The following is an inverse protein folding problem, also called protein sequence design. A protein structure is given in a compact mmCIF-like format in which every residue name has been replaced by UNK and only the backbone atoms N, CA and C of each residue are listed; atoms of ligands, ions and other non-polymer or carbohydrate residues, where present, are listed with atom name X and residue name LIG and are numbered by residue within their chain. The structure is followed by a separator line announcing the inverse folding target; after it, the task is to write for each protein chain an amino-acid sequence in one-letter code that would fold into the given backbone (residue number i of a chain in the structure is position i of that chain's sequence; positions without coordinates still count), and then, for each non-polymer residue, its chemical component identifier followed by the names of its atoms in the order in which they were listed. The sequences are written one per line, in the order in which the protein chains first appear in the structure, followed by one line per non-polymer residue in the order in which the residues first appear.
data_IF_484028262595
#
_entry.id   IF_484028262595
#
_cell.length_a   1.000
_cell.length_b   1.000
_cell.length_c   1.000
_cell.angle_alpha   90.00
_cell.angle_beta   90.00
_cell.angle_gamma   90.00
#
_symmetry.space_group_name_H-M   'P 1'
#
loop_
_entity.id
_entity.type
_entity.pdbx_description
1 polymer ?
#
# COMPACT_ATOMS: atom_id res chain seq x y z
N UNK A 1 5.38 49.52 57.86
CA UNK A 1 5.21 48.82 57.10
C UNK A 1 5.30 47.60 58.01
N UNK A 2 3.81 46.60 58.18
CA UNK A 2 3.67 45.27 58.41
C UNK A 2 3.36 45.44 60.07
N UNK A 3 1.98 45.24 60.00
CA UNK A 3 1.01 44.23 60.88
C UNK A 3 0.46 43.35 60.66
N UNK A 4 0.08 42.38 61.05
CA UNK A 4 -1.54 41.36 61.33
C UNK A 4 -1.87 40.87 60.26
N UNK A 5 -2.39 39.44 60.39
CA UNK A 5 -2.87 38.79 61.07
C UNK A 5 -3.34 37.62 60.63
N UNK A 6 -2.99 36.37 61.21
CA UNK A 6 -3.87 35.06 61.68
C UNK A 6 -4.94 34.65 60.97
N UNK A 7 -5.15 33.23 60.54
CA UNK A 7 -5.39 32.13 60.88
C UNK A 7 -7.15 31.99 59.80
N UNK A 8 -7.29 31.14 59.15
CA UNK A 8 -8.57 30.02 59.21
C UNK A 8 -8.52 28.85 58.74
N UNK A 9 -8.73 27.61 58.89
CA UNK A 9 -8.96 26.57 58.92
C UNK A 9 -9.80 26.63 57.90
N UNK A 10 -10.66 25.75 56.76
CA UNK A 10 -11.81 25.30 56.18
C UNK A 10 -11.31 24.25 54.96
N UNK A 11 -11.35 23.03 55.76
CA UNK A 11 -11.78 21.89 54.42
C UNK A 11 -12.96 22.34 54.10
N UNK A 12 -13.63 21.86 52.28
CA UNK A 12 -14.56 21.71 51.64
C UNK A 12 -13.58 21.01 50.29
N UNK A 13 -13.81 19.67 50.46
CA UNK A 13 -14.18 18.84 49.03
C UNK A 13 -14.99 19.56 48.29
N UNK A 14 -14.95 19.92 47.20
CA UNK A 14 -15.63 19.40 46.22
C UNK A 14 -15.42 19.35 44.97
N UNK A 15 -15.69 17.91 44.79
CA UNK A 15 -15.94 17.69 43.51
C UNK A 15 -15.79 18.54 42.18
N UNK A 16 -15.92 18.95 41.22
CA UNK A 16 -16.35 19.46 39.94
C UNK A 16 -15.94 18.10 38.77
N UNK A 17 -17.19 17.82 38.77
CA UNK A 17 -17.87 16.94 37.73
C UNK A 17 -18.33 17.97 36.47
N UNK A 18 -17.59 18.43 35.42
CA UNK A 18 -18.37 19.26 34.72
C UNK A 18 -18.96 18.33 33.12
N UNK A 19 -20.08 18.22 33.46
CA UNK A 19 -20.90 18.37 32.05
C UNK A 19 -21.65 19.42 31.71
N UNK A 20 -21.98 19.13 30.63
CA UNK A 20 -22.94 20.33 29.62
C UNK A 20 -22.71 21.71 29.87
N UNK A 21 -22.53 22.62 28.67
CA UNK A 21 -23.76 22.27 27.55
C UNK A 21 -23.31 22.20 26.26
N UNK A 22 -23.05 21.73 24.72
CA UNK A 22 -24.02 22.17 24.15
C UNK A 22 -24.41 23.23 23.15
N UNK A 23 -23.76 23.26 22.01
CA UNK A 23 -24.39 23.89 21.12
C UNK A 23 -24.61 23.17 19.83
N UNK A 24 -25.63 22.82 19.39
CA UNK A 24 -25.66 22.14 17.95
C UNK A 24 -25.69 23.31 16.99
N UNK A 25 -25.13 23.13 16.03
CA UNK A 25 -25.67 23.72 14.33
C UNK A 25 -25.37 22.42 13.62
N UNK A 26 -27.11 21.53 14.12
CA UNK A 26 -27.51 20.03 13.05
C UNK A 26 -27.95 20.81 11.91
N UNK A 27 -27.03 21.14 10.55
CA UNK A 27 -28.10 21.40 9.43
C UNK A 27 -28.60 20.22 9.63
N UNK A 28 -29.80 19.87 8.41
CA UNK A 28 -30.08 19.07 8.01
C UNK A 28 -29.45 18.00 6.92
N UNK A 29 -28.88 16.46 7.06
CA UNK A 29 -27.94 16.24 5.81
C UNK A 29 -26.75 16.59 5.22
N UNK A 30 -25.59 16.60 6.34
CA UNK A 30 -24.45 16.03 5.92
C UNK A 30 -24.61 14.49 6.38
N UNK A 31 -24.32 13.82 5.21
CA UNK A 31 -23.81 12.46 5.50
C UNK A 31 -22.36 12.52 5.77
N UNK A 32 -21.93 11.95 6.56
CA UNK A 32 -20.30 11.91 7.14
C UNK A 32 -19.63 11.33 6.24
N UNK A 33 -18.64 11.62 5.85
CA UNK A 33 -17.76 10.73 4.95
C UNK A 33 -17.98 9.36 5.05
N UNK A 34 -18.39 8.68 3.91
CA UNK A 34 -18.76 7.18 4.03
C UNK A 34 -17.31 6.82 4.08
N UNK A 35 -16.02 7.34 4.31
CA UNK A 35 -14.33 7.06 4.43
C UNK A 35 -13.89 7.68 5.48
N UNK A 36 -13.66 7.55 7.21
CA UNK A 36 -13.09 8.04 8.00
C UNK A 36 -11.58 7.16 8.57
N UNK A 37 -10.99 8.08 8.11
CA UNK A 37 -9.49 7.29 8.23
C UNK A 37 -9.01 6.09 7.79
N UNK A 38 -9.45 5.72 6.67
CA UNK A 38 -9.14 4.76 5.62
C UNK A 38 -10.47 3.30 6.33
N UNK A 39 -11.16 3.49 6.92
CA UNK A 39 -12.32 2.82 7.23
C UNK A 39 -13.60 3.10 6.74
N UNK A 40 -13.67 2.23 5.35
CA UNK A 40 -15.23 2.56 4.55
C UNK A 40 -16.45 2.29 5.05
N UNK A 41 -17.44 2.68 4.78
CA UNK A 41 -18.96 2.17 4.69
C UNK A 41 -19.41 0.93 4.63
N UNK A 42 -19.40 0.62 3.61
CA UNK A 42 -19.71 -0.88 2.72
C UNK A 42 -20.84 -0.38 2.42
N UNK A 43 -21.75 -0.12 2.79
CA UNK A 43 -23.40 -0.30 3.07
C UNK A 43 -24.13 -0.49 1.71
N UNK A 44 -23.12 -0.39 1.00
CA UNK A 44 -23.87 -0.45 -0.97
C UNK A 44 -23.27 -1.68 -0.93
N UNK A 45 -22.39 -2.83 -1.07
CA UNK A 45 -22.38 -3.93 -1.41
C UNK A 45 -23.29 -5.09 -1.93
N UNK A 46 -22.68 -5.65 -2.25
CA UNK A 46 -23.62 -6.90 -3.04
C UNK A 46 -22.73 -7.83 -3.56
N UNK A 47 -23.08 -9.26 -3.40
CA UNK A 47 -22.24 -10.13 -4.50
C UNK A 47 -22.19 -10.03 -6.20
N UNK A 48 -21.19 -9.95 -6.75
CA UNK A 48 -21.20 -10.23 -8.12
C UNK A 48 -21.24 -11.11 -8.69
N UNK A 49 -21.60 -12.16 -8.04
CA UNK A 49 -22.61 -13.58 -8.68
C UNK A 49 -23.44 -13.62 -7.20
N UNK A 50 -24.72 -13.79 -7.02
CA UNK A 50 -25.20 -14.24 -6.36
C UNK A 50 -25.49 -16.22 -6.35
N UNK A 51 -25.20 -16.40 -5.00
CA UNK A 51 -25.29 -17.74 -4.41
C UNK A 51 -25.73 -17.90 -3.06
N UNK A 52 -25.95 -18.98 -2.59
CA UNK A 52 -26.10 -19.63 -1.31
C UNK A 52 -25.32 -18.71 -0.27
N UNK A 53 -23.97 -18.43 -1.05
CA UNK A 53 -22.95 -17.41 -0.07
C UNK A 53 -23.05 -16.10 0.33
N UNK A 54 -24.19 -15.24 -0.53
CA UNK A 54 -24.08 -14.01 -0.76
C UNK A 54 -24.39 -13.46 0.77
N UNK A 55 -25.26 -13.99 1.34
CA UNK A 55 -25.49 -13.26 2.39
C UNK A 55 -24.42 -13.35 3.68
N UNK A 56 -23.65 -14.41 4.12
CA UNK A 56 -22.77 -15.11 4.72
C UNK A 56 -21.50 -14.07 4.09
N UNK A 57 -21.26 -14.08 2.95
CA UNK A 57 -19.84 -12.81 2.45
C UNK A 57 -19.78 -12.21 2.65
N UNK A 58 -20.97 -11.19 2.67
CA UNK A 58 -21.97 -9.40 2.60
C UNK A 58 -21.26 -9.35 4.62
N UNK A 59 -21.88 -10.46 5.35
CA UNK A 59 -21.84 -10.51 6.96
C UNK A 59 -20.21 -10.68 7.01
N UNK A 60 -19.78 -11.50 6.57
CA UNK A 60 -18.18 -11.58 7.18
C UNK A 60 -17.50 -10.23 6.89
N UNK A 61 -17.71 -9.73 5.09
CA UNK A 61 -16.85 -8.37 4.67
C UNK A 61 -17.08 -7.23 5.57
N UNK A 62 -18.15 -6.99 6.71
CA UNK A 62 -18.94 -5.83 7.48
C UNK A 62 -18.04 -6.55 8.83
N UNK A 63 -18.52 -7.83 8.88
CA UNK A 63 -18.30 -8.09 10.72
C UNK A 63 -16.85 -6.94 12.03
N UNK A 64 -15.70 -7.21 10.71
CA UNK A 64 -14.58 -6.19 11.58
C UNK A 64 -15.03 -4.84 12.64
N UNK A 65 -15.95 -4.11 11.92
CA UNK A 65 -16.55 -3.33 12.38
C UNK A 65 -17.30 -3.29 13.83
N UNK A 66 -17.63 -4.21 13.88
CA UNK A 66 -18.07 -4.93 15.68
C UNK A 66 -16.81 -5.62 16.17
N UNK A 67 -15.82 -5.58 16.24
CA UNK A 67 -14.43 -6.14 16.38
C UNK A 67 -14.28 -7.70 16.63
N UNK A 68 -15.28 -8.16 15.37
CA UNK A 68 -15.71 -9.45 15.82
C UNK A 68 -14.94 -10.42 14.19
N UNK A 69 -15.03 -11.48 14.04
CA UNK A 69 -14.08 -12.02 12.95
C UNK A 69 -15.25 -13.13 12.44
N UNK A 70 -14.88 -13.62 10.97
CA UNK A 70 -15.84 -14.58 10.03
C UNK A 70 -15.24 -16.08 11.50
N UNK A 71 -16.88 -16.72 11.06
CA UNK A 71 -16.32 -17.87 11.53
C UNK A 71 -16.27 -18.88 10.15
N UNK A 72 -15.30 -20.07 10.73
CA UNK A 72 -14.69 -21.29 10.02
C UNK A 72 -16.14 -21.74 9.27
N UNK A 73 -17.11 -22.08 10.21
CA UNK A 73 -18.54 -22.76 10.17
C UNK A 73 -19.33 -22.20 8.99
N UNK A 74 -19.05 -20.90 8.63
CA UNK A 74 -20.02 -20.07 7.85
C UNK A 74 -19.28 -20.06 6.73
N UNK A 75 -17.81 -19.57 6.53
CA UNK A 75 -17.18 -19.21 5.14
C UNK A 75 -15.86 -19.73 5.60
N UNK A 76 -15.38 -19.68 4.39
CA UNK A 76 -13.90 -20.53 4.61
C UNK A 76 -12.91 -19.54 3.28
N UNK A 77 -11.91 -19.85 3.74
CA UNK A 77 -10.69 -19.63 1.92
C UNK A 77 -10.75 -20.19 0.98
N UNK A 78 -10.54 -19.74 -0.28
CA UNK A 78 -10.85 -19.96 -1.36
C UNK A 78 -10.06 -21.39 -1.60
N UNK A 79 -8.71 -21.15 -0.70
CA UNK A 79 -8.33 -22.43 -0.77
C UNK A 79 -7.86 -23.45 0.11
N UNK A 80 -8.75 -23.21 1.58
CA UNK A 80 -8.81 -24.08 2.36
C UNK A 80 -8.97 -25.37 1.96
N UNK A 81 -7.81 -26.28 2.75
CA UNK A 81 -7.82 -27.76 2.74
C UNK A 81 -7.41 -28.19 0.67
N UNK A 82 -6.63 -27.33 0.66
CA UNK A 82 -6.39 -27.84 -1.14
C UNK A 82 -5.29 -27.22 -1.37
N UNK A 83 -4.65 -27.87 -2.08
CA UNK A 83 -3.35 -27.83 -2.64
C UNK A 83 -3.26 -27.43 -4.11
N UNK A 84 -4.42 -27.69 -4.69
CA UNK A 84 -4.32 -27.00 -5.94
C UNK A 84 -4.49 -25.90 -6.14
N UNK A 85 -4.24 -25.91 -8.04
CA UNK A 85 -4.34 -24.39 -8.58
C UNK A 85 -6.14 -23.85 -8.69
N UNK A 86 -6.39 -22.19 -7.96
CA UNK A 86 -7.35 -21.93 -8.01
C UNK A 86 -7.82 -21.16 -9.60
N UNK A 87 -8.90 -21.27 -9.76
CA UNK A 87 -8.98 -20.33 -11.12
C UNK A 87 -10.27 -19.00 -10.75
N UNK A 88 -10.52 -18.42 -12.32
CA UNK A 88 -10.82 -17.09 -11.79
C UNK A 88 -12.27 -17.22 -11.39
N UNK A 89 -12.88 -18.00 -12.15
CA UNK A 89 -14.12 -18.15 -11.48
C UNK A 89 -14.40 -18.32 -9.97
N UNK A 90 -13.61 -19.45 -9.53
CA UNK A 90 -13.81 -19.55 -7.68
C UNK A 90 -13.14 -18.09 -7.16
N UNK A 91 -12.20 -17.20 -7.53
CA UNK A 91 -11.95 -15.87 -6.63
C UNK A 91 -13.57 -14.91 -7.55
N UNK A 92 -14.03 -15.17 -8.89
CA UNK A 92 -15.35 -13.81 -9.26
C UNK A 92 -16.11 -14.54 -8.20
N UNK A 93 -16.93 -16.25 -7.78
CA UNK A 93 -17.85 -16.23 -6.67
C UNK A 93 -17.16 -15.32 -5.44
N UNK A 94 -16.24 -15.07 -5.02
CA UNK A 94 -15.92 -14.36 -3.58
C UNK A 94 -16.01 -12.38 -4.10
N UNK A 95 -16.60 -11.98 -4.84
CA UNK A 95 -16.00 -10.92 -5.57
C UNK A 95 -17.77 -10.24 -4.67
N UNK A 96 -17.63 -9.31 -3.89
CA UNK A 96 -18.28 -8.06 -3.63
C UNK A 96 -18.36 -7.10 -3.96
N UNK A 97 -19.28 -5.81 -4.91
CA UNK A 97 -19.13 -5.24 -5.65
C UNK A 97 -20.19 -3.67 -4.84
N UNK A 98 -19.62 -2.87 -4.76
CA UNK A 98 -20.71 -1.56 -4.80
C UNK A 98 -21.30 -1.15 -6.15
N UNK A 99 -20.46 -1.41 -7.48
CA UNK A 99 -20.85 -0.87 -8.64
C UNK A 99 -20.64 -2.57 -9.80
N UNK A 100 -21.02 -3.08 -10.51
CA UNK A 100 -20.99 -4.37 -11.21
C UNK A 100 -19.87 -3.84 -12.33
N UNK A 101 -19.67 -2.86 -12.82
CA UNK A 101 -18.53 -2.15 -13.47
C UNK A 101 -17.26 -2.70 -12.50
N UNK A 102 -17.12 -2.58 -11.87
CA UNK A 102 -15.85 -2.64 -11.04
C UNK A 102 -15.13 -4.19 -10.57
N UNK A 103 -16.49 -5.05 -10.88
CA UNK A 103 -16.11 -6.21 -11.10
C UNK A 103 -15.95 -6.98 -12.22
N UNK A 104 -16.15 -6.63 -13.72
CA UNK A 104 -16.20 -6.57 -14.82
C UNK A 104 -14.75 -6.40 -15.15
N UNK A 105 -14.50 -5.10 -14.66
CA UNK A 105 -12.97 -4.44 -14.97
C UNK A 105 -11.53 -5.13 -13.74
N UNK A 106 -12.12 -5.65 -13.00
CA UNK A 106 -11.14 -6.33 -12.03
C UNK A 106 -10.82 -8.08 -13.12
N UNK A 107 -12.01 -8.21 -13.12
CA UNK A 107 -11.67 -9.28 -13.97
C UNK A 107 -11.51 -9.37 -15.37
N UNK A 108 -11.40 -8.23 -16.06
CA UNK A 108 -10.59 -8.01 -17.68
C UNK A 108 -9.19 -7.74 -17.24
N UNK A 109 -8.86 -6.98 -16.05
CA UNK A 109 -7.54 -7.17 -15.69
C UNK A 109 -6.93 -8.36 -15.30
N UNK A 110 -7.51 -9.11 -14.34
CA UNK A 110 -7.02 -10.47 -13.93
C UNK A 110 -6.56 -10.78 -15.35
N UNK A 111 -7.31 -11.72 -16.59
CA UNK A 111 -7.55 -12.35 -17.49
C UNK A 111 -6.67 -11.53 -18.57
N UNK A 112 -6.10 -10.26 -18.16
CA UNK A 112 -5.07 -9.78 -18.97
C UNK A 112 -3.41 -9.87 -18.54
N UNK A 113 -3.74 -10.00 -16.82
CA UNK A 113 -2.47 -10.17 -16.04
C UNK A 113 -1.94 -11.89 -16.53
N UNK A 114 -3.46 -12.69 -16.76
CA UNK A 114 -2.67 -14.09 -16.87
C UNK A 114 -1.94 -14.15 -16.55
N UNK A 115 -2.04 -15.01 -15.06
CA UNK A 115 -0.55 -15.17 -13.97
C UNK A 115 -1.28 -16.34 -13.02
N UNK A 116 -0.78 -17.48 -12.92
CA UNK A 116 -1.58 -18.40 -12.09
C UNK A 116 -0.55 -18.20 -11.04
N UNK A 117 0.51 -18.04 -10.75
CA UNK A 117 0.95 -17.75 -9.15
C UNK A 117 0.22 -16.59 -8.69
N UNK A 118 -0.04 -15.36 -9.51
CA UNK A 118 -0.96 -14.46 -8.57
C UNK A 118 -2.36 -15.40 -8.58
N UNK A 119 -3.31 -15.82 -9.04
CA UNK A 119 -4.58 -16.22 -8.71
C UNK A 119 -4.51 -17.18 -7.21
N UNK A 120 -3.11 -17.97 -6.94
CA UNK A 120 -2.94 -18.51 -5.69
C UNK A 120 -2.95 -18.29 -5.21
N UNK A 121 -2.57 -16.86 -4.89
CA UNK A 121 -2.08 -15.85 -3.84
C UNK A 121 -3.39 -15.24 -3.55
N UNK A 122 -4.64 -15.43 -3.90
CA UNK A 122 -6.18 -15.50 -3.62
C UNK A 122 -6.54 -16.04 -2.46
N UNK A 123 -5.90 -17.81 -2.32
CA UNK A 123 -6.49 -18.49 -2.01
C UNK A 123 -6.79 -18.59 -0.43
N UNK A 124 -6.10 -17.24 0.60
CA UNK A 124 -6.47 -17.23 1.69
C UNK A 124 -7.59 -16.23 1.76
N UNK A 125 -8.09 -15.83 0.98
CA UNK A 125 -9.19 -14.65 1.00
C UNK A 125 -10.18 -15.81 1.37
N UNK A 126 -11.66 -15.01 2.14
CA UNK A 126 -12.99 -15.11 2.29
C UNK A 126 -13.78 -14.21 1.27
N UNK A 127 -13.56 -13.40 0.83
CA UNK A 127 -14.09 -12.17 0.30
C UNK A 127 -13.13 -10.99 -0.54
N UNK A 128 -13.34 -10.41 -1.55
CA UNK A 128 -12.81 -9.49 -1.86
C UNK A 128 -14.03 -8.21 -2.44
N UNK A 129 -13.45 -7.41 -1.76
CA UNK A 129 -14.38 -5.74 -1.76
C UNK A 129 -13.97 -5.17 -2.59
N UNK A 130 -14.66 -4.93 -3.75
CA UNK A 130 -14.76 -3.94 -4.50
C UNK A 130 -15.73 -2.26 -4.57
N UNK A 131 -15.45 -1.62 -3.63
CA UNK A 131 -16.12 -0.11 -3.45
C UNK A 131 -15.71 0.93 -3.47
N UNK A 132 -17.01 1.54 -4.01
CA UNK A 132 -16.22 3.29 -4.02
C UNK A 132 -15.90 4.34 -3.25
N UNK A 133 -16.18 3.70 -1.71
CA UNK A 133 -15.68 4.69 -1.16
C UNK A 133 -14.35 3.97 -0.04
N UNK A 134 -13.69 2.73 -0.81
CA UNK A 134 -12.74 2.13 -0.38
C UNK A 134 -11.19 2.86 -0.48
N UNK A 135 -10.38 3.89 0.33
CA UNK A 135 -9.32 4.25 0.11
C UNK A 135 -8.46 4.48 1.76
N UNK A 136 -7.27 3.80 1.83
CA UNK A 136 -6.84 2.98 0.76
C UNK A 136 -7.10 1.61 0.63
N UNK A 137 -6.52 0.90 -0.50
CA UNK A 137 -7.03 -0.63 -0.33
C UNK A 137 -6.38 -1.06 0.83
N UNK A 138 -6.61 -2.49 1.31
CA UNK A 138 -6.07 -3.16 2.58
C UNK A 138 -6.64 -4.80 2.32
N UNK A 139 -5.93 -5.62 3.09
CA UNK A 139 -6.33 -6.54 3.81
C UNK A 139 -6.76 -6.41 5.34
N UNK A 140 -7.56 -7.79 5.64
CA UNK A 140 -8.10 -7.28 7.00
C UNK A 140 -8.09 -8.57 8.02
N UNK A 141 -7.57 -9.36 8.59
CA UNK A 141 -7.05 -10.19 9.20
C UNK A 141 -8.46 -10.72 9.87
N UNK A 142 -9.19 -10.18 10.44
CA UNK A 142 -10.34 -10.80 11.36
C UNK A 142 -11.30 -11.04 10.35
N UNK A 143 -11.45 -10.97 9.02
CA UNK A 143 -12.35 -11.13 7.83
C UNK A 143 -11.76 -12.39 6.75
N UNK A 144 -10.42 -12.18 6.44
CA UNK A 144 -9.49 -12.89 5.49
C UNK A 144 -9.76 -12.16 4.56
N UNK A 145 -10.63 -10.70 4.46
CA UNK A 145 -10.61 -10.01 3.27
C UNK A 145 -10.15 -9.19 2.63
N UNK A 146 -9.65 -8.92 1.58
CA UNK A 146 -9.18 -8.06 0.77
C UNK A 146 -9.95 -6.78 0.26
N UNK A 147 -9.76 -5.59 0.52
CA UNK A 147 -10.86 -4.20 0.23
C UNK A 147 -10.09 -3.46 -0.96
N UNK A 148 -10.55 -3.06 -2.10
CA UNK A 148 -9.89 -2.40 -2.94
C UNK A 148 -10.54 -1.23 -3.29
N UNK A 149 -9.57 -0.36 -3.62
CA UNK A 149 -10.24 1.04 -3.71
C UNK A 149 -10.32 1.23 -5.64
N UNK A 150 -11.42 1.88 -6.07
CA UNK A 150 -12.16 1.94 -7.24
C UNK A 150 -11.23 2.41 -7.97
N UNK A 151 -10.32 3.55 -7.75
CA UNK A 151 -9.31 3.87 -8.40
C UNK A 151 -8.80 2.73 -9.06
N UNK A 152 -8.23 1.93 -8.73
CA UNK A 152 -7.63 1.04 -9.65
C UNK A 152 -8.33 0.25 -10.91
N UNK A 153 -9.87 0.60 -10.73
CA UNK A 153 -10.54 -0.13 -11.60
C UNK A 153 -11.19 0.40 -13.01
N UNK A 154 -11.21 1.81 -12.41
CA UNK A 154 -12.30 2.86 -13.65
C UNK A 154 -11.70 2.49 -14.95
N UNK A 155 -12.52 2.74 -15.76
CA UNK A 155 -12.43 2.40 -17.19
C UNK A 155 -12.44 3.84 -18.10
N UNK A 156 -13.41 4.43 -18.10
CA UNK A 156 -13.63 5.76 -18.65
C UNK A 156 -14.50 6.83 -17.36
N UNK A 157 -14.84 8.04 -17.70
CA UNK A 157 -15.46 9.02 -16.84
C UNK A 157 -16.54 8.65 -16.31
N UNK A 158 -17.21 7.79 -16.96
CA UNK A 158 -18.60 7.78 -15.97
C UNK A 158 -18.54 6.43 -14.72
N UNK A 159 -17.51 5.61 -15.11
CA UNK A 159 -17.29 4.95 -13.60
C UNK A 159 -16.25 5.60 -12.88
N UNK A 160 -15.42 6.60 -13.02
CA UNK A 160 -14.71 7.85 -12.57
C UNK A 160 -16.01 8.52 -11.79
N UNK A 161 -16.44 9.07 -12.07
CA UNK A 161 -17.39 9.78 -11.34
C UNK A 161 -18.08 9.40 -10.29
N UNK A 162 -18.46 8.11 -10.21
CA UNK A 162 -19.13 7.20 -9.47
C UNK A 162 -18.46 6.87 -7.78
N UNK A 163 -16.96 7.25 -8.06
CA UNK A 163 -15.74 7.27 -7.18
C UNK A 163 -16.30 8.32 -5.91
N UNK A 164 -16.07 7.78 -4.52
CA UNK A 164 -15.88 8.67 -3.93
C UNK A 164 -14.76 9.69 -3.89
N UNK A 165 -14.78 10.52 -3.70
CA UNK A 165 -13.23 11.73 -4.00
C UNK A 165 -13.36 12.05 -2.63
N UNK A 166 -12.24 11.61 -1.98
CA UNK A 166 -11.47 11.86 -1.04
C UNK A 166 -10.35 11.38 -1.10
N UNK A 167 -9.10 12.93 -0.36
CA UNK A 167 -7.72 12.44 -0.05
C UNK A 167 -7.81 11.24 1.03
N UNK A 168 -6.20 10.67 0.29
CA UNK A 168 -6.05 9.98 1.49
C UNK A 168 -5.44 10.36 2.32
N UNK A 169 -6.03 10.31 3.60
CA UNK A 169 -6.19 10.81 5.01
C UNK A 169 -4.57 10.90 5.01
N UNK A 170 -2.91 9.89 4.77
CA UNK A 170 -2.34 10.23 5.47
C UNK A 170 -1.60 11.45 4.89
N UNK A 171 -1.66 12.50 3.51
CA UNK A 171 -1.01 13.18 3.21
C UNK A 171 -0.67 14.30 3.81
N UNK A 172 -1.13 14.31 4.35
CA UNK A 172 -0.70 15.73 6.16
C UNK A 172 0.31 15.16 6.97
N UNK A 173 0.93 13.99 6.96
CA UNK A 173 1.68 13.37 8.58
C UNK A 173 3.60 13.65 8.05
N UNK A 174 4.06 13.56 6.52
CA UNK A 174 5.17 14.44 6.01
C UNK A 174 5.59 15.57 5.60
N UNK A 175 5.01 16.64 6.09
CA UNK A 175 4.83 18.04 5.96
C UNK A 175 6.00 18.73 6.97
N UNK A 176 6.65 18.28 8.04
CA UNK A 176 7.85 18.86 8.53
C UNK A 176 8.83 18.39 7.99
N UNK A 177 8.81 17.06 6.68
CA UNK A 177 9.78 16.86 6.31
C UNK A 177 11.25 17.72 5.29
N UNK A 178 12.09 17.54 5.41
CA UNK A 178 13.03 18.28 4.25
C UNK A 178 13.28 17.66 3.12
N UNK A 179 12.58 16.86 2.58
CA UNK A 179 12.89 15.32 1.85
C UNK A 179 12.07 14.49 1.80
N UNK A 180 11.60 13.80 1.02
CA UNK A 180 10.79 12.66 1.10
C UNK A 180 11.06 11.28 0.04
N UNK A 181 10.53 10.15 0.62
CA UNK A 181 10.78 9.11 -0.69
C UNK A 181 9.90 8.67 -1.64
N UNK A 182 10.76 8.88 -3.01
CA UNK A 182 9.77 8.84 -4.08
C UNK A 182 9.80 6.98 -5.07
N UNK A 183 9.07 6.08 -5.59
CA UNK A 183 9.60 5.34 -6.29
C UNK A 183 8.40 4.95 -7.37
N UNK A 184 9.21 3.96 -7.67
CA UNK A 184 8.37 3.57 -9.10
C UNK A 184 9.23 2.62 -9.90
N UNK A 185 8.12 1.80 -10.80
CA UNK A 185 8.48 0.90 -11.37
C UNK A 185 8.58 0.88 -13.11
N UNK A 186 9.74 0.93 -13.35
CA UNK A 186 10.06 1.06 -14.88
C UNK A 186 10.58 -0.04 -15.75
N UNK A 187 10.42 0.11 -17.04
CA UNK A 187 11.51 -1.27 -17.73
C UNK A 187 12.84 -0.61 -18.33
N UNK A 188 13.53 -1.24 -17.66
CA UNK A 188 14.75 -1.66 -17.35
C UNK A 188 15.42 -0.80 -18.73
N UNK A 189 15.30 -1.30 -19.90
CA UNK A 189 15.55 -0.97 -21.14
C UNK A 189 14.99 0.76 -21.53
N UNK A 190 13.94 0.87 -21.04
CA UNK A 190 13.36 2.30 -21.93
C UNK A 190 13.43 3.37 -21.17
N UNK A 191 13.24 3.01 -19.38
CA UNK A 191 13.23 3.79 -18.18
C UNK A 191 11.48 4.20 -18.44
N UNK A 192 10.61 3.50 -19.39
CA UNK A 192 9.33 4.13 -19.05
C UNK A 192 8.58 3.77 -17.98
N UNK A 193 7.51 4.33 -17.55
CA UNK A 193 6.53 3.58 -16.47
C UNK A 193 5.90 2.28 -16.97
N UNK A 194 6.29 1.38 -15.76
CA UNK A 194 4.98 -0.23 -16.37
C UNK A 194 4.12 0.22 -15.96
N UNK A 195 3.38 1.29 -14.39
CA UNK A 195 2.23 1.63 -14.21
C UNK A 195 1.67 2.75 -15.65
N UNK A 196 0.26 3.09 -15.12
CA UNK A 196 0.24 4.38 -15.56
C UNK A 196 -1.17 4.89 -14.14
N UNK A 197 -1.27 6.26 -14.21
CA UNK A 197 -1.81 6.83 -13.07
C UNK A 197 -3.17 6.54 -12.90
N UNK A 198 -3.65 5.96 -11.47
CA UNK A 198 -4.84 6.18 -10.95
C UNK A 198 -5.90 6.94 -11.33
N UNK A 199 -5.34 8.68 -11.66
CA UNK A 199 -6.03 9.42 -11.48
C UNK A 199 -7.06 9.60 -13.03
N UNK A 200 -7.75 9.98 -13.18
CA UNK A 200 -8.68 11.04 -14.14
C UNK A 200 -8.05 11.79 -14.43
N UNK A 201 -7.63 12.08 -16.12
CA UNK A 201 -7.38 13.20 -16.59
C UNK A 201 -8.13 13.40 -17.91
N UNK A 202 -8.34 14.43 -18.20
CA UNK A 202 -9.60 14.39 -19.56
C UNK A 202 -8.19 14.43 -20.74
N UNK A 203 -7.08 14.67 -20.51
CA UNK A 203 -6.50 15.36 -22.09
C UNK A 203 -5.68 13.34 -21.87
N UNK A 204 -5.03 13.00 -20.79
CA UNK A 204 -4.14 12.29 -21.12
C UNK A 204 -4.33 10.74 -20.27
N UNK A 205 -5.53 10.74 -19.93
CA UNK A 205 -5.45 9.36 -18.84
C UNK A 205 -7.26 9.04 -18.60
N UNK A 206 -7.87 9.49 -20.23
CA UNK A 206 -9.04 9.91 -20.34
C UNK A 206 -10.03 8.69 -20.18
N UNK A 207 -9.16 7.56 -20.76
CA UNK A 207 -9.71 6.23 -20.61
C UNK A 207 -8.37 5.01 -20.61
N UNK A 208 -9.22 3.34 -19.95
CA UNK A 208 -7.99 3.26 -19.20
C UNK A 208 -8.85 1.22 -19.70
N UNK A 209 -8.09 0.85 -20.85
CA UNK A 209 -8.46 -0.49 -20.92
C UNK A 209 -7.79 -1.76 -19.87
N UNK A 210 -8.00 -2.95 -20.19
CA UNK A 210 -7.75 -3.48 -19.17
C UNK A 210 -6.05 -4.28 -19.17
N UNK A 211 -5.53 -3.87 -20.33
CA UNK A 211 -4.14 -3.92 -20.40
C UNK A 211 -3.26 -2.96 -19.95
N UNK A 212 -4.07 -1.64 -19.99
CA UNK A 212 -3.50 -0.03 -18.74
C UNK A 212 -3.80 -0.55 -17.10
N UNK A 213 -5.04 -1.25 -17.03
CA UNK A 213 -5.25 -1.72 -15.79
C UNK A 213 -4.85 -2.62 -14.87
N UNK A 214 -4.11 -3.43 -15.51
CA UNK A 214 -3.36 -4.57 -15.09
C UNK A 214 -1.75 -3.97 -14.69
N UNK A 215 -1.15 -3.77 -15.21
CA UNK A 215 0.29 -3.67 -13.94
C UNK A 215 -0.29 -3.05 -12.86
N UNK A 216 -0.70 -1.86 -12.94
CA UNK A 216 -1.43 -1.19 -11.28
C UNK A 216 -1.85 -1.91 -10.45
N UNK A 217 -2.87 -2.62 -11.33
CA UNK A 217 -3.61 -3.72 -10.11
C UNK A 217 -2.89 -4.93 -9.72
N UNK A 218 -1.80 -5.39 -10.57
CA UNK A 218 -0.79 -6.60 -10.33
C UNK A 218 -0.39 -6.37 -9.26
N UNK A 219 0.45 -4.81 -9.26
CA UNK A 219 1.09 -4.51 -7.91
C UNK A 219 0.48 -4.24 -6.69
N UNK A 220 -0.85 -3.51 -6.70
CA UNK A 220 -1.61 -3.59 -5.61
C UNK A 220 -1.46 -4.59 -5.35
N UNK A 221 -2.13 -6.06 -6.26
CA UNK A 221 -2.54 -7.62 -5.67
C UNK A 221 -1.27 -8.30 -5.20
N UNK A 222 -0.14 -8.00 -5.67
CA UNK A 222 0.95 -8.98 -5.10
C UNK A 222 0.98 -8.22 -3.93
N UNK A 223 0.72 -6.94 -3.36
CA UNK A 223 1.00 -6.26 -1.95
C UNK A 223 -0.20 -7.02 -1.07
N UNK A 224 -0.73 -6.44 -1.12
CA UNK A 224 -2.30 -6.91 -0.31
C UNK A 224 -2.54 -8.26 -0.35
N UNK A 225 -2.38 -9.40 -1.15
CA UNK A 225 -2.23 -10.51 -0.77
C UNK A 225 -0.99 -11.14 -0.47
N UNK A 226 0.19 -10.12 -0.06
CA UNK A 226 1.34 -10.96 0.56
C UNK A 226 0.77 -10.61 2.10
N UNK A 227 0.15 -10.17 2.60
CA UNK A 227 -0.16 -9.92 3.66
C UNK A 227 -1.06 -10.84 4.07
N UNK A 228 -1.83 -11.10 2.94
CA UNK A 228 -2.99 -12.07 3.05
C UNK A 228 -2.36 -13.85 3.61
N UNK A 229 -1.45 -13.64 2.69
CA UNK A 229 -0.34 -15.30 2.16
C UNK A 229 0.80 -15.19 3.42
N UNK A 230 1.25 -13.88 4.41
CA UNK A 230 2.00 -13.98 5.76
C UNK A 230 0.88 -14.01 6.81
N UNK A 231 0.03 -13.78 6.92
CA UNK A 231 -0.77 -14.16 7.85
C UNK A 231 -2.03 -15.81 7.86
N UNK A 232 -1.72 -16.05 6.49
CA UNK A 232 -2.39 -17.41 6.52
C UNK A 232 -1.91 -18.28 5.31
N UNK A 233 -0.55 -18.85 5.62
CA UNK A 233 0.73 -19.13 4.61
C UNK A 233 0.10 -20.72 4.22
N UNK A 234 0.70 -21.11 2.92
CA UNK A 234 0.33 -22.30 2.12
C UNK A 234 -0.01 -23.03 2.76
N UNK A 235 0.75 -23.53 3.84
CA UNK A 235 0.65 -24.69 4.89
C UNK A 235 0.00 -24.82 5.57
N UNK A 236 -0.39 -23.66 6.83
CA UNK A 236 -1.65 -23.52 7.27
C UNK A 236 -2.82 -23.75 6.78
N UNK A 237 -2.99 -23.08 5.50
CA UNK A 237 -4.56 -22.83 4.91
C UNK A 237 -4.75 -24.83 4.46
N UNK A 238 -3.79 -25.35 4.16
CA UNK A 238 -4.23 -26.76 4.57
C UNK A 238 -4.60 -27.18 5.27
N UNK A 239 -4.61 -27.06 6.60
CA UNK A 239 -4.54 -27.78 7.59
C UNK A 239 -5.92 -27.20 8.58
N UNK A 240 -6.31 -26.11 7.61
CA UNK A 240 -7.38 -24.96 8.22
C UNK A 240 -8.46 -25.24 8.97
N UNK A 241 -8.98 -25.31 10.35
CA UNK A 241 -9.98 -25.98 10.58
C UNK A 241 -11.00 -25.90 10.75
N UNK A 242 -12.38 -26.29 10.81
CA UNK A 242 -13.25 -26.42 10.07
C UNK A 242 -14.58 -25.36 10.68
N UNK A 243 -14.21 -25.12 11.93
CA UNK A 243 -14.97 -24.20 13.30
C UNK A 243 -13.76 -23.27 14.06
N UNK A 244 -14.75 -22.22 14.73
CA UNK A 244 -14.04 -21.57 15.03
C UNK A 244 -13.95 -20.17 14.20
N UNK A 245 -13.03 -19.32 14.15
CA UNK A 245 -12.75 -18.16 13.84
C UNK A 245 -11.62 -17.63 13.06
N UNK A 246 -11.84 -17.12 11.87
CA UNK A 246 -10.14 -16.81 11.11
C UNK A 246 -9.25 -16.56 12.01
N UNK A 247 -9.82 -15.30 12.74
CA UNK A 247 -9.12 -14.83 13.46
C UNK A 247 -8.10 -15.51 14.59
N UNK A 248 -8.59 -16.97 14.89
CA UNK A 248 -7.85 -17.62 15.94
C UNK A 248 -6.71 -18.25 15.05
N UNK A 249 -7.00 -18.82 13.85
CA UNK A 249 -6.65 -19.77 12.84
C UNK A 249 -5.24 -18.34 12.36
N UNK A 250 -5.53 -17.41 12.44
CA UNK A 250 -4.47 -16.21 12.16
C UNK A 250 -3.64 -16.15 13.03
N UNK A 251 -3.84 -15.63 14.34
CA UNK A 251 -3.23 -15.45 15.29
C UNK A 251 -2.37 -16.95 16.25
N UNK A 252 -2.34 -18.41 15.94
CA UNK A 252 -2.25 -18.84 15.89
C UNK A 252 -1.08 -19.66 14.62
N UNK A 253 -1.01 -18.88 13.99
CA UNK A 253 -0.32 -19.28 12.39
C UNK A 253 1.27 -18.99 12.52
N UNK A 254 2.15 -19.39 11.79
CA UNK A 254 3.63 -18.97 11.56
C UNK A 254 4.11 -17.98 11.31
N UNK A 255 3.64 -16.84 11.47
CA UNK A 255 4.12 -15.71 10.29
C UNK A 255 5.28 -15.57 9.40
N UNK A 256 5.13 -15.18 8.73
CA UNK A 256 6.16 -14.72 7.46
C UNK A 256 7.19 -13.64 8.30
N UNK A 257 6.29 -12.92 8.64
CA UNK A 257 7.03 -11.58 9.11
C UNK A 257 7.88 -11.78 10.48
N UNK A 258 7.50 -12.44 11.24
CA UNK A 258 8.23 -13.06 12.68
C UNK A 258 9.34 -13.43 12.46
N UNK A 259 9.39 -14.12 11.19
CA UNK A 259 10.77 -14.84 10.98
C UNK A 259 11.52 -14.33 9.79
N UNK A 260 10.99 -12.95 9.33
CA UNK A 260 12.33 -12.59 8.20
C UNK A 260 12.78 -11.34 9.53
N UNK A 261 11.50 -10.83 10.74
CA UNK A 261 13.04 -9.59 11.20
C UNK A 261 13.40 -10.52 11.97
N UNK A 262 13.36 -11.89 12.81
CA UNK A 262 14.39 -12.43 13.44
C UNK A 262 15.61 -12.79 12.76
N UNK A 263 15.23 -13.06 11.50
CA UNK A 263 16.75 -13.61 10.74
C UNK A 263 17.24 -12.20 10.07
N UNK A 264 16.46 -11.18 9.27
CA UNK A 264 17.26 -10.11 8.62
C UNK A 264 16.71 -8.98 9.05
N UNK A 265 16.14 -8.69 10.08
CA UNK A 265 14.83 -7.88 10.68
C UNK A 265 15.71 -5.89 9.84
N UNK A 266 15.30 -5.26 9.63
CA UNK A 266 15.60 -3.73 9.44
C UNK A 266 16.18 -3.36 10.77
N UNK A 267 17.39 -2.49 10.76
CA UNK A 267 18.17 -1.87 11.56
C UNK A 267 18.00 -0.55 11.65
N UNK A 268 17.82 0.13 10.61
CA UNK A 268 18.03 1.82 10.74
C UNK A 268 17.01 2.80 11.41
N UNK A 269 17.74 3.16 12.92
CA UNK A 269 16.60 3.71 13.53
C UNK A 269 15.75 4.85 13.51
N UNK A 270 16.89 5.66 12.17
CA UNK A 270 16.19 7.06 11.69
C UNK A 270 15.26 6.56 10.58
N UNK A 271 15.40 5.43 9.42
CA UNK A 271 14.46 4.89 8.82
C UNK A 271 12.84 4.19 9.56
N UNK A 272 13.24 3.89 10.63
CA UNK A 272 12.25 2.85 11.31
C UNK A 272 11.43 4.58 12.03
N UNK A 273 12.10 5.32 12.67
CA UNK A 273 11.68 6.44 13.32
C UNK A 273 10.60 7.63 12.33
N UNK A 274 11.22 7.68 10.97
CA UNK A 274 11.05 8.43 9.92
C UNK A 274 9.50 7.57 9.13
N UNK A 275 10.04 6.51 9.01
CA UNK A 275 8.58 5.50 8.66
C UNK A 275 7.28 5.97 9.63
N UNK A 276 7.48 5.76 11.02
CA UNK A 276 6.45 6.17 11.74
C UNK A 276 5.91 7.33 11.71
N UNK A 277 6.77 8.36 11.54
CA UNK A 277 5.97 9.52 11.46
C UNK A 277 5.45 9.26 9.97
N UNK A 278 6.06 9.62 8.60
CA UNK A 278 5.73 9.40 7.47
C UNK A 278 4.28 8.55 6.96
N UNK A 279 4.14 7.57 7.75
CA UNK A 279 2.84 6.61 7.77
C UNK A 279 1.83 6.03 8.94
N UNK A 280 2.11 6.83 9.94
CA UNK A 280 1.32 6.22 11.50
C UNK A 280 1.21 7.68 11.94
N UNK A 281 1.51 8.99 11.50
CA UNK A 281 1.27 9.97 12.10
C UNK A 281 1.95 10.22 13.01
N UNK A 282 2.67 9.75 13.84
CA UNK A 282 3.60 10.07 14.97
C UNK A 282 4.36 11.59 14.85
N UNK A 283 4.59 12.13 15.87
CA UNK A 283 5.15 13.51 15.76
C UNK A 283 6.85 13.21 15.52
N UNK A 284 7.38 14.33 14.31
CA UNK A 284 8.37 13.92 14.18
C UNK A 284 9.79 14.00 15.02
N UNK A 285 10.83 13.27 15.00
CA UNK A 285 11.49 13.29 16.14
C UNK A 285 13.08 14.14 16.37
N UNK A 286 14.07 13.99 16.61
CA UNK A 286 15.15 15.09 16.64
C UNK A 286 15.80 14.33 16.07
N UNK A 287 15.70 13.55 15.88
CA UNK A 287 16.76 12.40 14.59
C UNK A 287 16.58 12.59 13.59
N UNK A 288 15.12 12.25 13.32
CA UNK A 288 14.49 12.59 11.96
C UNK A 288 14.84 14.06 11.45
N UNK A 289 14.44 14.82 12.18
CA UNK A 289 14.02 16.75 11.77
C UNK A 289 15.90 17.19 11.61
N UNK A 290 16.89 16.45 11.84
CA UNK A 290 18.19 16.97 11.74
C UNK A 290 19.04 16.03 10.89
N UNK A 291 18.37 15.02 10.01
CA UNK A 291 18.20 14.33 9.04
C UNK A 291 18.46 14.81 7.71
N UNK A 292 19.04 14.32 6.70
CA UNK A 292 19.13 14.49 5.24
C UNK A 292 18.62 13.18 4.48
N UNK A 293 17.93 13.66 3.47
CA UNK A 293 17.18 12.78 2.10
C UNK A 293 18.99 11.59 1.83
N UNK A 294 20.26 12.34 1.66
CA UNK A 294 21.27 11.58 1.66
C UNK A 294 22.24 10.96 2.64
N UNK A 295 21.96 11.08 4.39
CA UNK A 295 21.32 9.93 5.19
C UNK A 295 21.02 8.93 5.09
N UNK A 296 19.35 9.25 5.18
CA UNK A 296 18.43 8.26 4.85
C UNK A 296 18.51 7.30 3.62
N UNK A 297 19.15 7.98 2.44
CA UNK A 297 19.75 7.13 1.61
C UNK A 297 20.65 5.85 1.71
N UNK A 298 21.66 6.63 2.57
CA UNK A 298 23.03 5.98 2.77
C UNK A 298 22.59 4.93 4.06
N UNK A 299 21.67 4.59 4.98
CA UNK A 299 21.30 4.13 5.80
C UNK A 299 20.57 2.98 5.00
N UNK A 300 19.31 3.17 4.28
CA UNK A 300 18.70 2.58 3.52
C UNK A 300 19.06 1.63 2.22
N UNK A 301 20.73 2.27 1.80
CA UNK A 301 21.56 1.09 0.99
C UNK A 301 21.97 -0.07 1.69
N UNK A 302 22.13 0.14 2.74
CA UNK A 302 22.54 -0.68 3.87
C UNK A 302 21.76 -1.67 4.20
N UNK A 303 20.57 -1.22 4.94
CA UNK A 303 19.73 -1.79 5.77
C UNK A 303 19.15 -3.20 5.05
N UNK A 304 18.81 -3.33 3.60
CA UNK A 304 18.10 -4.18 2.88
C UNK A 304 16.96 -4.24 2.49
N UNK A 305 15.98 -3.24 2.97
CA UNK A 305 14.42 -2.76 2.76
C UNK A 305 14.62 -2.73 0.93
N UNK A 306 13.33 -3.21 0.22
CA UNK A 306 13.48 -3.15 -0.73
C UNK A 306 12.58 -1.75 -1.25
N UNK A 307 11.43 -1.11 -0.15
CA UNK A 307 11.02 0.14 -0.52
C UNK A 307 11.23 0.78 1.08
N UNK A 308 11.34 2.12 0.93
CA UNK A 308 11.19 3.12 2.53
C UNK A 308 9.87 2.57 3.43
N UNK A 309 8.56 2.18 2.46
CA UNK A 309 7.09 1.47 3.30
C UNK A 309 7.56 0.55 4.26
N UNK A 310 8.71 -0.71 3.78
CA UNK A 310 9.47 -1.51 4.93
C UNK A 310 9.49 -1.32 5.91
N UNK A 311 9.75 -0.07 6.65
CA UNK A 311 10.21 0.69 7.71
C UNK A 311 8.98 0.66 8.72
N UNK A 312 7.67 1.02 7.84
CA UNK A 312 6.28 1.09 8.69
C UNK A 312 5.96 -0.11 9.75
N UNK A 313 6.35 -0.96 9.32
CA UNK A 313 5.69 -2.44 10.30
C UNK A 313 6.35 -3.38 9.22
N UNK A 314 6.91 -4.63 10.08
CA UNK A 314 7.41 -5.86 9.52
C UNK A 314 6.52 -6.51 8.56
N UNK A 315 5.38 -6.45 8.51
CA UNK A 315 4.46 -6.77 7.64
C UNK A 315 4.35 -6.38 6.64
N UNK A 316 4.85 -5.17 6.32
CA UNK A 316 5.15 -3.99 5.02
C UNK A 316 6.40 -4.21 4.69
N UNK A 317 7.59 -4.88 5.18
CA UNK A 317 8.55 -5.02 4.67
C UNK A 317 7.81 -6.02 4.03
N UNK A 318 7.76 -7.67 4.62
CA UNK A 318 7.31 -8.55 3.80
C UNK A 318 6.23 -7.91 2.70
N UNK A 319 5.51 -7.44 2.59
CA UNK A 319 4.78 -6.93 1.03
C UNK A 319 5.49 -6.36 0.24
N UNK A 320 6.34 -5.66 0.96
CA UNK A 320 7.24 -4.70 -0.06
C UNK A 320 7.95 -5.62 -0.74
N UNK A 321 8.97 -6.57 0.02
CA UNK A 321 9.73 -7.70 -1.02
C UNK A 321 9.27 -8.00 -1.34
N UNK A 322 8.10 -8.89 -1.31
CA UNK A 322 7.05 -9.59 -2.39
C UNK A 322 6.50 -8.87 -3.49
N UNK A 323 6.15 -7.87 -3.33
CA UNK A 323 5.63 -6.72 -4.47
C UNK A 323 6.70 -6.91 -5.43
N UNK A 324 7.88 -6.42 -5.13
CA UNK A 324 8.84 -5.98 -5.99
C UNK A 324 9.09 -7.29 -6.77
N UNK A 325 9.30 -8.65 -5.81
CA UNK A 325 9.67 -9.59 -6.66
C UNK A 325 8.44 -9.99 -8.03
N UNK A 326 7.20 -9.80 -7.54
CA UNK A 326 6.10 -10.48 -8.33
C UNK A 326 6.28 -9.58 -9.69
N UNK A 327 6.34 -8.07 -9.23
CA UNK A 327 6.48 -7.22 -10.54
C UNK A 327 7.76 -7.61 -11.80
N UNK A 328 9.17 -7.62 -10.59
CA UNK A 328 10.37 -7.79 -12.14
C UNK A 328 9.45 -9.22 -12.25
N UNK A 329 9.29 -10.38 -11.72
CA UNK A 329 8.71 -11.80 -11.91
C UNK A 329 7.88 -11.58 -14.00
N UNK A 330 7.01 -10.80 -13.19
CA UNK A 330 5.93 -10.80 -14.81
C UNK A 330 5.86 -9.54 -15.40
N UNK A 331 6.63 -8.18 -15.05
CA UNK A 331 7.02 -7.43 -16.24
C UNK A 331 8.19 -7.16 -16.30
N UNK A 332 9.62 -7.60 -15.93
CA UNK A 332 10.40 -7.64 -16.07
C UNK A 332 10.66 -5.89 -15.36
N UNK A 333 9.57 -5.67 -14.92
CA UNK A 333 10.04 -4.26 -13.93
C UNK A 333 11.55 -3.92 -13.30
N UNK A 334 11.97 -2.75 -13.07
CA UNK A 334 12.54 -2.66 -11.86
C UNK A 334 11.99 -1.46 -11.05
N UNK A 335 12.39 -1.65 -10.01
CA UNK A 335 11.94 -0.49 -8.73
C UNK A 335 13.18 0.52 -8.64
N UNK A 336 12.78 1.96 -8.87
CA UNK A 336 13.47 3.09 -8.88
C UNK A 336 12.83 3.38 -7.50
N UNK A 337 13.75 3.55 -6.33
CA UNK A 337 13.92 4.35 -5.19
C UNK A 337 14.64 5.23 -4.92
N UNK A 338 13.91 6.48 -4.15
CA UNK A 338 15.35 7.51 -3.90
C UNK A 338 14.37 8.58 -2.74
N UNK A 339 15.70 9.23 -2.23
CA UNK A 339 15.11 10.42 -1.13
C UNK A 339 14.79 11.23 -2.17
N UNK A 340 14.38 12.78 -1.97
CA UNK A 340 14.42 13.84 -3.13
C UNK A 340 13.79 14.79 -2.15
N UNK A 341 14.72 15.77 -2.65
CA UNK A 341 13.93 17.03 -1.81
C UNK A 341 12.53 17.61 -1.81
N UNK A 342 12.15 18.09 -0.97
CA UNK A 342 11.05 18.94 -0.88
C UNK A 342 11.09 20.01 -1.90
N UNK A 343 10.52 20.10 -2.60
CA UNK A 343 10.32 21.79 -3.29
C UNK A 343 9.59 22.91 -2.49
N UNK A 344 10.33 24.27 -2.80
CA UNK A 344 9.68 25.32 -1.62
C UNK A 344 9.06 26.57 -2.27
N UNK A 345 8.49 26.07 -3.87
CA UNK A 345 7.11 26.87 -4.09
C UNK A 345 6.10 25.89 -4.44
N UNK A 346 5.06 26.79 -4.77
CA UNK A 346 3.64 26.43 -4.54
C UNK A 346 3.37 25.52 -6.38
N UNK A 347 3.92 26.17 -7.01
CA UNK A 347 4.33 25.71 -8.11
C UNK A 347 5.51 24.75 -8.54
N UNK A 348 5.22 23.77 -8.81
CA UNK A 348 6.82 22.92 -8.84
C UNK A 348 6.38 21.97 -9.71
N UNK A 349 7.33 21.13 -10.33
CA UNK A 349 7.14 20.38 -11.35
C UNK A 349 7.85 18.75 -10.58
N UNK A 350 7.63 17.97 -11.55
CA UNK A 350 8.01 16.24 -11.13
C UNK A 350 9.75 16.55 -10.90
N UNK A 351 10.03 17.47 -11.83
CA UNK A 351 11.75 18.02 -12.24
C UNK A 351 12.61 18.87 -10.65
N UNK A 352 11.57 19.66 -10.01
CA UNK A 352 11.84 20.53 -8.75
C UNK A 352 12.38 19.16 -7.34
N UNK A 353 12.13 18.09 -7.76
CA UNK A 353 12.43 17.53 -7.02
C UNK A 353 13.44 16.21 -6.84
N UNK A 354 14.53 17.49 -6.31
CA UNK A 354 15.95 16.74 -6.74
C UNK A 354 16.09 15.67 -6.25
N UNK A 355 17.08 14.64 -7.11
CA UNK A 355 17.52 13.40 -6.13
C UNK A 355 18.63 13.54 -5.47
N UNK A 356 18.40 13.39 -3.99
CA UNK A 356 19.40 13.21 -2.79
C UNK A 356 20.20 11.77 -2.63
N UNK A 357 19.43 11.04 -3.24
CA UNK A 357 20.10 9.71 -2.90
C UNK A 357 19.21 8.89 -3.76
N UNK A 358 19.26 7.81 -4.82
CA UNK A 358 18.34 7.07 -5.74
C UNK A 358 18.97 5.71 -6.26
N UNK A 359 18.68 4.54 -6.20
CA UNK A 359 18.87 3.26 -6.74
C UNK A 359 17.85 2.61 -7.41
N UNK A 360 18.08 2.18 -8.63
CA UNK A 360 17.34 1.23 -9.86
C UNK A 360 17.78 -0.19 -9.22
N UNK A 361 16.76 -0.54 -9.45
CA UNK A 361 16.91 -2.20 -9.46
C UNK A 361 16.99 -2.36 -7.92
N UNK A 362 16.86 -2.27 -7.06
CA UNK A 362 17.24 -2.86 -5.30
C UNK A 362 16.65 -4.12 -5.23
N UNK A 363 16.40 -5.31 -6.14
CA UNK A 363 16.87 -6.72 -6.25
C UNK A 363 17.85 -7.37 -6.33
N UNK A 364 19.03 -6.49 -6.75
CA UNK A 364 20.11 -6.59 -7.69
C UNK A 364 21.05 -6.06 -6.49
N UNK A 365 20.81 -5.74 -5.30
CA UNK A 365 21.43 -5.44 -3.88
C UNK A 365 21.40 -6.89 -3.48
N UNK A 366 22.63 -7.39 -2.74
CA UNK A 366 22.47 -8.66 -2.18
C UNK A 366 21.83 -8.81 -0.71
N UNK A 367 21.78 -7.50 -0.09
CA UNK A 367 20.74 -7.42 1.35
C UNK A 367 19.72 -7.60 1.00
N UNK A 368 18.80 -7.07 0.39
CA UNK A 368 17.47 -7.22 -0.39
C UNK A 368 17.39 -8.27 -0.97
N UNK A 369 18.28 -8.87 -1.70
CA UNK A 369 17.95 -10.43 -2.60
C UNK A 369 17.71 -11.19 -1.42
N UNK A 370 18.39 -11.65 -0.23
CA UNK A 370 18.45 -12.57 0.62
C UNK A 370 17.12 -12.49 1.38
N UNK A 371 16.60 -11.42 1.38
CA UNK A 371 14.92 -11.48 2.26
C UNK A 371 14.18 -11.94 0.97
N UNK A 372 14.19 -11.29 0.10
CA UNK A 372 12.95 -11.57 -1.29
C UNK A 372 13.47 -13.19 -1.53
N UNK A 373 14.21 -13.30 -1.28
CA UNK A 373 14.24 -15.07 -1.24
C UNK A 373 13.71 -15.89 -0.58
N UNK A 374 14.02 -15.22 0.71
CA UNK A 374 13.04 -16.00 1.92
C UNK A 374 11.63 -15.73 1.71
N UNK A 375 10.96 -14.49 1.76
CA UNK A 375 9.92 -13.79 1.61
C UNK A 375 9.13 -14.71 0.37
N UNK A 376 9.95 -14.54 -0.85
CA UNK A 376 9.14 -15.20 -1.80
C UNK A 376 8.96 -16.76 -1.93
N UNK A 377 10.04 -17.57 -1.43
CA UNK A 377 9.59 -18.67 -1.25
C UNK A 377 8.85 -19.45 -0.59
N UNK A 378 8.05 -18.69 0.92
CA UNK A 378 7.47 -18.81 2.17
C UNK A 378 6.04 -18.60 1.07
N UNK A 379 5.44 -17.24 0.65
CA UNK A 379 4.80 -17.05 0.35
C UNK A 379 4.01 -17.31 -1.07
N UNK A 380 4.71 -18.51 -1.68
CA UNK A 380 4.63 -18.59 -3.14
C UNK A 380 5.08 -20.21 -2.60
N UNK A 381 5.18 -20.49 -1.80
CA UNK A 381 5.94 -21.88 -1.54
C UNK A 381 6.75 -22.86 -2.53
N UNK A 382 7.04 -22.52 -3.38
CA UNK A 382 8.32 -22.48 -4.33
C UNK A 382 9.75 -22.97 -3.85
N UNK A 383 10.41 -23.70 -4.61
CA UNK A 383 11.81 -24.36 -4.19
C UNK A 383 12.31 -22.54 -4.33
N UNK A 384 13.81 -22.75 -3.67
CA UNK A 384 14.85 -21.58 -3.73
C UNK A 384 15.76 -21.12 -5.18
N UNK A 385 15.47 -22.19 -5.45
CA UNK A 385 16.35 -22.46 -7.45
C UNK A 385 14.74 -21.70 -8.19
N UNK A 386 14.09 -22.01 -7.95
CA UNK A 386 12.75 -21.44 -8.65
C UNK A 386 12.28 -20.00 -8.64
N UNK A 387 12.44 -19.63 -7.49
CA UNK A 387 12.83 -18.30 -7.23
C UNK A 387 14.02 -17.36 -7.30
N UNK A 388 15.14 -17.81 -7.47
CA UNK A 388 16.49 -17.38 -8.13
C UNK A 388 16.22 -17.07 -9.68
N UNK A 389 15.66 -18.06 -10.49
CA UNK A 389 15.43 -17.59 -11.90
C UNK A 389 14.71 -17.10 -12.04
N UNK A 390 13.76 -16.48 -11.07
CA UNK A 390 12.95 -15.46 -11.64
C UNK A 390 13.76 -13.90 -10.76
N UNK A 391 14.85 -13.82 -10.59
CA UNK A 391 15.63 -12.61 -9.80
C UNK A 391 16.52 -12.57 -10.53
N UNK A 392 16.91 -11.09 -11.39
CA UNK A 392 18.04 -10.69 -11.54
C UNK A 392 19.05 -11.42 -11.66
N UNK A 393 20.43 -11.80 -12.48
CA UNK A 393 21.57 -12.51 -12.24
C UNK A 393 22.14 -12.30 -10.51
N UNK A 394 23.08 -12.90 -10.07
CA UNK A 394 23.57 -12.36 -8.64
C UNK A 394 24.86 -11.79 -9.35
N UNK A 395 25.18 -11.53 -10.42
CA UNK A 395 26.40 -10.60 -10.54
C UNK A 395 25.81 -9.49 -10.80
N UNK A 396 24.41 -9.15 -10.87
CA UNK A 396 23.82 -7.73 -11.18
C UNK A 396 24.12 -6.94 -9.83
N UNK A 397 24.17 -5.79 -9.87
CA UNK A 397 24.05 -4.56 -8.76
C UNK A 397 23.47 -3.90 -8.68
N UNK A 398 22.57 -3.20 -7.74
CA UNK A 398 21.63 -1.65 -8.14
C UNK A 398 22.46 -0.50 -8.77
N UNK A 399 22.01 0.27 -9.63
CA UNK A 399 22.24 1.24 -10.54
C UNK A 399 22.41 2.59 -9.59
N UNK A 400 23.29 2.97 -8.74
CA UNK A 400 22.94 4.62 -8.77
C UNK A 400 22.29 5.80 -9.89
N UNK A 401 20.49 6.30 -8.99
CA UNK A 401 20.42 7.19 -9.69
C UNK A 401 21.34 8.52 -9.95
N UNK A 402 21.04 9.36 -11.00
CA UNK A 402 21.81 10.78 -11.05
C UNK A 402 21.57 11.71 -9.92
N UNK A 403 22.57 12.24 -8.94
CA UNK A 403 21.80 13.08 -7.83
C UNK A 403 21.51 14.38 -8.49
N UNK A 404 20.68 15.30 -8.26
CA UNK A 404 20.83 16.77 -8.28
C UNK A 404 19.85 16.71 -9.20
N UNK A 405 19.58 15.54 -10.38
CA UNK A 405 18.61 15.94 -11.10
C UNK A 405 17.32 15.84 -10.93
N UNK A 406 15.97 16.39 -11.57
CA UNK A 406 14.94 16.47 -11.19
C UNK A 406 14.35 14.82 -11.23
N UNK A 407 13.32 14.22 -10.25
CA UNK A 407 12.21 13.17 -10.47
C UNK A 407 12.15 12.43 -11.92
N UNK A 408 12.23 13.46 -12.68
CA UNK A 408 10.97 12.90 -14.25
C UNK A 408 12.39 13.40 -15.27
N UNK A 409 13.29 14.01 -15.22
CA UNK A 409 14.58 13.88 -16.10
C UNK A 409 15.91 12.80 -16.05
N UNK A 410 15.04 11.73 -14.87
CA UNK A 410 15.27 10.39 -14.91
C UNK A 410 15.12 8.99 -16.13
N UNK A 411 13.77 9.82 -16.72
CA UNK A 411 13.13 8.82 -17.39
C UNK A 411 13.54 8.94 -19.18
N UNK A 412 12.95 7.49 -19.63
CA UNK A 412 12.22 7.41 -20.80
C UNK A 412 13.65 7.97 -21.86
N UNK A 413 13.23 8.36 -22.64
CA UNK A 413 14.07 8.99 -23.98
C UNK A 413 14.68 10.85 -23.20
N UNK A 414 14.07 11.08 -22.12
CA UNK A 414 14.75 12.07 -21.89
C UNK A 414 15.82 11.85 -20.73
N UNK A 415 16.10 10.90 -20.53
CA UNK A 415 17.46 10.47 -19.69
C UNK A 415 18.25 10.28 -20.81
N UNK A 416 19.12 11.66 -20.61
CA UNK A 416 20.11 11.24 -21.43
C UNK A 416 21.53 10.94 -20.73
N UNK A 417 21.94 9.96 -20.25
CA UNK A 417 22.94 9.33 -19.52
C UNK A 417 24.52 9.99 -19.74
N UNK A 418 25.02 10.80 -20.73
CA UNK A 418 25.82 12.03 -21.34
C UNK A 418 25.35 13.02 -21.33
N UNK A 419 24.21 13.90 -21.09
CA UNK A 419 23.61 15.40 -21.15
C UNK A 419 23.96 16.10 -19.58
N UNK A 420 24.43 17.02 -19.52
CA UNK A 420 24.25 17.84 -18.19
C UNK A 420 23.12 18.42 -18.70
N UNK A 421 22.53 18.91 -17.36
CA UNK A 421 21.07 19.67 -17.30
C UNK A 421 20.70 20.32 -18.72
N UNK A 422 19.72 19.83 -19.55
CA UNK A 422 18.63 20.57 -20.20
C UNK A 422 17.06 21.02 -19.60
N UNK A 423 16.57 22.11 -19.19
CA UNK A 423 15.72 22.35 -18.34
C UNK A 423 14.35 22.20 -19.43
N UNK A 424 13.22 22.01 -18.65
CA UNK A 424 12.07 22.07 -19.21
C UNK A 424 11.26 23.21 -19.10
N UNK A 425 10.51 23.44 -19.48
CA UNK A 425 9.74 24.99 -19.35
C UNK A 425 8.25 24.90 -18.23
N UNK A 426 7.99 26.23 -17.29
CA UNK A 426 7.24 25.81 -16.39
C UNK A 426 5.63 25.92 -16.66
N UNK A 427 4.95 24.86 -16.08
CA UNK A 427 3.82 25.35 -15.68
C UNK A 427 3.04 25.63 -14.22
N UNK A 428 1.83 26.05 -14.24
CA UNK A 428 1.48 26.42 -13.03
C UNK A 428 0.05 25.19 -12.30
N UNK A 429 0.01 25.11 -11.65
CA UNK A 429 -1.02 24.96 -10.25
C UNK A 429 -0.35 25.01 -8.86
N UNK A 430 -1.39 25.64 -8.52
CA UNK A 430 -0.56 25.78 -6.94
C UNK A 430 -1.42 24.62 -6.31
N UNK A 431 -0.72 24.21 -4.65
CA UNK A 431 -1.64 23.49 -3.42
C UNK A 431 -1.65 22.32 -3.61
N UNK A 432 -0.59 21.31 -3.21
CA UNK A 432 -1.51 19.92 -2.94
C UNK A 432 0.36 19.49 -2.33
N UNK A 433 1.21 19.29 -0.98
CA UNK A 433 1.84 18.65 -0.87
C UNK A 433 1.64 17.22 -0.62
N UNK A 434 2.19 16.19 -1.87
CA UNK A 434 1.62 14.85 -1.87
C UNK A 434 2.10 14.15 -0.87
N UNK A 435 1.82 13.51 0.42
CA UNK A 435 2.43 12.88 1.10
C UNK A 435 1.78 11.09 0.04
N UNK A 436 2.92 10.29 0.57
CA UNK A 436 3.02 9.30 -0.08
C UNK A 436 3.46 9.64 -2.06
N UNK A 437 4.50 9.31 -2.02
CA UNK A 437 5.36 9.25 -3.49
C UNK A 437 5.47 8.56 -4.70
N UNK A 438 4.44 7.77 -4.15
CA UNK A 438 3.87 6.67 -5.77
C UNK A 438 3.11 7.12 -6.54
N UNK A 439 3.62 7.05 -8.33
CA UNK A 439 2.91 7.94 -9.37
C UNK A 439 3.20 9.40 -9.27
N UNK A 440 4.64 10.14 -8.70
CA UNK A 440 5.13 10.94 -9.54
C UNK A 440 5.95 11.05 -11.15
N UNK A 441 4.79 10.32 -11.88
CA UNK A 441 5.09 10.56 -13.06
C UNK A 441 3.83 9.83 -14.09
N UNK A 442 2.76 10.37 -14.32
CA UNK A 442 1.84 10.17 -15.72
C UNK A 442 1.74 11.51 -15.49
N UNK A 443 2.38 12.86 -16.04
CA UNK A 443 2.32 13.81 -16.99
C UNK A 443 0.80 14.24 -16.12
N UNK A 444 1.16 15.49 -15.47
CA UNK A 444 0.36 16.96 -15.52
C UNK A 444 0.10 17.48 -16.42
#
# INVERSE_FOLDING_TARGET
MNKTKLAMVCALLTTMAGCNSGSSSDGPGELGSPNIKGDPSLDKIYSYQESDLSTTAIECAKIYKQNLSCSLEKIRPIGANRADDITLDEIQSRLLVSHQWMAESFIAALKAIDDQDLLNLFKPLNTIVLSYDIRPSFYHSRTASMYIDARYLWRDYSDWRTIHQQDDYRKEFAREFTYENASRYVYGQTLNYVTVSNQYDSMRNSTRSAEKIAPGLFRLLAHELAHANDLLPPHDLIELASRGTILNEVEDANHIYSQLSSTYGLTSQLLLEAAETSFHGKPMTDLVRNSTGEQAGGEFETDGAAAFYGYSTEREDVATLFENYMMHKKYGAINEVAFVSVPQTEAYTCDDWKILWGQRDRLSDKNVRSRVLFVAQQILNQTPQVIEENLPPVSSVPTAMPIGKGWCETLGANYDSAAGARFAAPYSKAGERFGYLEDIGTKE
#
